data_IF_075460072888
#
_entry.id   IF_075460072888
#
_cell.length_a   1.000
_cell.length_b   1.000
_cell.length_c   1.000
_cell.angle_alpha   90.00
_cell.angle_beta   90.00
_cell.angle_gamma   90.00
#
_symmetry.space_group_name_H-M   'P 1'
#
loop_
_entity.id
_entity.type
_entity.pdbx_description
1 polymer ?
#
# COMPACT_ATOMS: atom_id res chain seq x y z
N UNK A 1 11.33 0.74 -5.97
CA UNK A 1 9.85 0.08 -5.94
C UNK A 1 10.14 -0.79 -7.20
N UNK A 2 10.00 -2.44 -7.60
CA UNK A 2 10.77 -2.88 -8.45
C UNK A 2 10.11 -4.24 -8.75
N UNK A 3 8.68 -4.64 -8.01
CA UNK A 3 7.93 -5.77 -8.36
C UNK A 3 6.68 -5.83 -8.91
N UNK A 4 6.50 -4.35 -9.61
CA UNK A 4 5.31 -4.42 -10.69
C UNK A 4 4.24 -4.10 -9.49
N UNK A 5 4.19 -3.26 -8.40
CA UNK A 5 3.08 -2.69 -8.06
C UNK A 5 3.16 -1.19 -7.54
N UNK A 6 1.96 -0.21 -7.52
CA UNK A 6 2.29 1.32 -7.89
C UNK A 6 2.49 1.70 -6.06
N UNK A 7 3.87 1.25 -5.45
CA UNK A 7 3.64 1.58 -4.06
C UNK A 7 5.77 2.04 -3.86
N UNK A 8 5.89 2.75 -3.28
CA UNK A 8 6.99 3.28 -2.88
C UNK A 8 6.94 2.84 -1.49
N UNK A 9 7.65 1.28 -1.14
CA UNK A 9 8.17 0.37 -0.20
C UNK A 9 9.14 -0.50 -0.05
N UNK A 10 10.15 0.26 0.80
CA UNK A 10 11.47 -0.03 0.96
C UNK A 10 11.37 -1.11 2.15
N UNK A 11 11.57 -1.96 1.94
CA UNK A 11 12.40 -3.46 2.97
C UNK A 11 13.46 -4.41 2.48
N UNK A 12 14.11 -4.86 4.01
CA UNK A 12 15.04 -5.53 3.64
C UNK A 12 14.75 -7.10 3.95
N UNK A 13 15.00 -7.60 2.76
CA UNK A 13 14.99 -9.68 2.99
C UNK A 13 16.06 -10.14 3.04
N UNK A 14 16.05 -10.93 4.60
CA UNK A 14 17.55 -11.43 4.96
C UNK A 14 17.04 -13.33 4.64
N UNK A 15 17.51 -13.97 3.74
CA UNK A 15 17.49 -15.09 3.65
C UNK A 15 18.92 -15.69 3.84
N UNK A 16 18.76 -16.85 4.31
CA UNK A 16 19.12 -17.88 5.17
C UNK A 16 19.35 -19.14 4.74
N UNK A 17 20.16 -20.34 4.66
CA UNK A 17 20.59 -21.69 3.87
C UNK A 17 20.67 -21.78 5.24
N UNK A 18 20.43 -23.37 6.02
CA UNK A 18 21.23 -24.18 6.91
C UNK A 18 22.32 -24.31 6.33
N UNK A 19 23.10 -24.33 6.97
CA UNK A 19 24.73 -24.40 6.96
C UNK A 19 25.35 -26.15 6.18
N UNK A 20 24.55 -27.09 6.62
CA UNK A 20 24.83 -28.34 6.13
C UNK A 20 24.50 -28.88 4.76
N UNK A 21 23.47 -27.43 3.89
CA UNK A 21 23.50 -27.66 2.53
C UNK A 21 24.46 -26.75 1.95
N UNK A 22 25.76 -26.76 2.17
CA UNK A 22 26.82 -25.93 1.52
C UNK A 22 26.09 -24.32 0.78
N UNK A 23 25.25 -23.86 0.82
CA UNK A 23 24.61 -22.83 0.13
C UNK A 23 25.10 -21.74 0.98
N UNK A 24 25.38 -20.63 0.32
CA UNK A 24 26.39 -19.31 0.97
C UNK A 24 26.04 -18.52 -0.07
N UNK A 25 26.50 -17.08 0.29
CA UNK A 25 25.97 -15.51 -0.15
C UNK A 25 26.39 -15.83 -1.57
N UNK A 26 27.36 -16.77 -2.17
CA UNK A 26 28.15 -16.57 -3.78
C UNK A 26 27.12 -17.57 -4.58
N UNK A 27 26.46 -18.77 -4.00
CA UNK A 27 25.80 -19.13 -4.35
C UNK A 27 24.08 -18.78 -4.59
N UNK A 28 23.63 -17.63 -3.73
CA UNK A 28 22.51 -17.42 -4.02
C UNK A 28 22.90 -15.86 -4.29
N UNK A 29 21.60 -16.01 -5.50
CA UNK A 29 21.04 -14.30 -6.23
C UNK A 29 19.93 -14.15 -5.73
N UNK A 30 19.83 -12.60 -5.43
CA UNK A 30 18.27 -12.10 -5.51
C UNK A 30 17.45 -11.61 -6.63
N UNK A 31 16.40 -11.82 -6.31
CA UNK A 31 15.66 -12.01 -8.07
C UNK A 31 16.15 -10.21 -8.20
N UNK A 32 16.23 -10.31 -9.98
CA UNK A 32 16.29 -8.73 -10.41
C UNK A 32 14.99 -7.97 -10.31
N UNK A 33 15.21 -6.75 -10.34
CA UNK A 33 14.07 -5.75 -9.92
C UNK A 33 13.94 -5.50 -11.44
N UNK A 34 12.70 -6.02 -11.28
CA UNK A 34 11.28 -5.61 -12.26
C UNK A 34 10.83 -3.79 -12.10
N UNK A 35 10.68 -3.05 -13.40
CA UNK A 35 10.14 -1.90 -13.85
C UNK A 35 8.97 -1.68 -13.03
N UNK A 36 8.60 -0.77 -12.63
CA UNK A 36 6.70 -0.51 -12.02
C UNK A 36 6.23 0.61 -13.12
N UNK A 37 5.44 -0.39 -14.16
CA UNK A 37 4.24 0.18 -14.88
C UNK A 37 2.72 0.61 -14.49
N UNK A 38 2.72 0.05 -13.63
CA UNK A 38 1.67 0.64 -12.88
C UNK A 38 1.48 1.53 -11.78
N UNK A 39 0.60 2.67 -12.27
CA UNK A 39 -0.09 3.56 -11.56
C UNK A 39 -1.53 3.49 -10.14
N UNK A 40 -1.05 4.53 -9.51
CA UNK A 40 -2.35 4.53 -8.54
C UNK A 40 -4.05 4.07 -9.45
N UNK A 41 -4.27 4.90 -10.61
CA UNK A 41 -5.77 4.81 -11.30
C UNK A 41 -5.62 2.90 -11.48
N UNK A 42 -4.79 2.37 -11.98
CA UNK A 42 -4.56 0.80 -12.07
C UNK A 42 -5.14 0.08 -11.09
N UNK A 43 -5.06 0.21 -9.51
CA UNK A 43 -5.24 -0.14 -8.58
C UNK A 43 -6.58 0.41 -7.91
N UNK A 44 -7.08 1.41 -8.13
CA UNK A 44 -8.43 1.95 -7.94
C UNK A 44 -9.43 1.22 -8.26
N UNK A 45 -10.36 0.72 -7.44
CA UNK A 45 -11.76 0.59 -7.32
C UNK A 45 -12.80 0.96 -8.68
N UNK A 46 -13.06 -0.17 -9.48
CA UNK A 46 -13.88 0.25 -10.56
C UNK A 46 -14.95 0.74 -10.04
N UNK A 47 -15.71 0.71 -9.44
CA UNK A 47 -17.18 1.06 -8.79
C UNK A 47 -16.38 2.17 -8.18
N UNK A 48 -17.96 3.32 -8.09
CA UNK A 48 -17.50 4.51 -6.69
C UNK A 48 -17.46 4.17 -5.80
N UNK A 49 -16.77 4.21 -4.31
CA UNK A 49 -16.77 3.78 -3.42
C UNK A 49 -17.50 4.82 -2.03
N UNK A 50 -17.99 4.56 -1.24
CA UNK A 50 -18.72 4.34 -0.30
C UNK A 50 -18.80 5.84 -0.10
N UNK A 51 -19.32 6.61 0.01
CA UNK A 51 -18.98 8.19 1.26
C UNK A 51 -18.10 8.24 2.61
N UNK A 52 -17.77 7.08 3.37
CA UNK A 52 -17.51 6.92 4.81
C UNK A 52 -15.70 6.67 3.95
N UNK A 53 -15.08 6.94 2.81
CA UNK A 53 -14.13 7.07 2.96
C UNK A 53 -13.62 8.23 2.47
N UNK A 54 -14.76 9.58 2.28
CA UNK A 54 -14.60 10.89 1.73
C UNK A 54 -14.27 11.20 3.17
N UNK A 55 -13.11 12.27 2.94
CA UNK A 55 -13.39 13.32 4.25
C UNK A 55 -14.39 14.55 4.95
N UNK A 56 -14.49 14.67 5.76
CA UNK A 56 -15.50 15.74 5.99
C UNK A 56 -14.41 17.25 5.71
N UNK A 57 -14.96 18.27 5.48
CA UNK A 57 -14.49 19.80 5.12
C UNK A 57 -13.63 19.88 6.42
N UNK A 58 -14.05 19.67 7.56
CA UNK A 58 -13.52 20.23 8.62
C UNK A 58 -12.28 19.63 8.65
N UNK A 59 -12.43 17.72 8.21
CA UNK A 59 -10.76 17.15 8.54
C UNK A 59 -10.29 18.08 7.55
N UNK A 60 -10.59 18.06 6.33
CA UNK A 60 -9.43 18.62 5.38
C UNK A 60 -8.81 19.47 5.38
N UNK A 61 -9.25 20.58 6.76
CA UNK A 61 -9.07 21.64 7.30
C UNK A 61 -7.55 21.57 8.07
N UNK A 62 -8.37 20.87 8.91
CA UNK A 62 -7.09 20.09 10.09
C UNK A 62 -6.10 19.66 9.77
N UNK A 63 -6.22 19.26 8.48
CA UNK A 63 -5.12 18.21 7.44
C UNK A 63 -3.89 19.23 7.06
N UNK A 64 -4.66 20.23 6.40
CA UNK A 64 -4.00 21.86 5.78
C UNK A 64 -2.98 22.55 6.83
N UNK A 65 -4.29 22.87 7.92
CA UNK A 65 -3.10 23.07 9.07
C UNK A 65 -1.95 22.44 9.76
N UNK A 66 -2.43 21.15 9.73
CA UNK A 66 -1.24 20.60 10.38
C UNK A 66 0.05 20.20 9.61
N UNK A 67 -0.07 20.15 8.31
CA UNK A 67 0.49 20.31 7.43
C UNK A 67 1.75 21.80 7.18
N UNK A 68 0.87 22.66 7.19
CA UNK A 68 1.64 23.90 7.61
C UNK A 68 2.41 24.09 8.66
N UNK A 69 2.22 23.64 9.65
CA UNK A 69 2.69 23.91 11.13
C UNK A 69 4.13 22.86 11.24
N UNK A 70 3.81 21.97 10.21
CA UNK A 70 5.11 20.99 9.98
C UNK A 70 6.18 21.42 9.62
N UNK A 71 5.86 22.02 8.29
CA UNK A 71 6.35 22.71 6.90
C UNK A 71 7.07 24.10 7.55
N UNK A 72 6.51 24.94 8.44
CA UNK A 72 7.12 26.10 9.43
C UNK A 72 7.98 25.78 10.23
N UNK A 73 8.43 24.28 10.51
CA UNK A 73 9.06 23.96 11.38
C UNK A 73 10.32 22.76 10.28
N UNK A 74 10.15 23.24 9.47
CA UNK A 74 11.21 22.17 8.66
C UNK A 74 11.14 21.24 8.08
N UNK A 75 9.94 20.56 9.01
CA UNK A 75 9.58 19.06 9.01
C UNK A 75 8.35 18.59 7.56
N UNK A 76 8.82 17.82 6.86
CA UNK A 76 8.24 17.14 6.17
C UNK A 76 6.55 16.94 5.99
N UNK A 77 6.21 16.34 7.32
CA UNK A 77 5.28 16.15 7.86
C UNK A 77 4.06 16.44 7.14
N UNK A 78 2.83 15.74 6.88
CA UNK A 78 1.28 15.92 6.06
C UNK A 78 0.57 15.24 5.48
N UNK A 79 0.05 15.84 4.87
CA UNK A 79 -0.96 14.51 3.96
C UNK A 79 -0.32 14.52 2.44
N UNK A 80 -0.46 13.92 1.92
CA UNK A 80 -0.48 13.58 0.45
C UNK A 80 -1.76 13.52 -0.56
N UNK A 81 -1.86 13.77 -1.72
CA UNK A 81 -3.05 13.11 -2.48
C UNK A 81 -2.01 12.86 -3.65
N UNK A 82 -2.04 11.58 -4.24
CA UNK A 82 -1.57 10.51 -5.25
C UNK A 82 -2.00 10.79 -6.33
N UNK A 83 -1.77 11.81 -7.16
CA UNK A 83 -2.27 11.53 -8.78
C UNK A 83 -2.71 10.50 -9.23
N UNK A 84 -3.81 10.15 -10.51
CA UNK A 84 -3.74 9.38 -11.08
C UNK A 84 -2.47 8.76 -11.43
N UNK A 85 -1.73 8.73 -12.08
CA UNK A 85 -0.53 8.66 -13.02
C UNK A 85 0.28 8.32 -11.80
N UNK A 86 0.56 8.97 -10.27
CA UNK A 86 1.26 8.66 -9.31
C UNK A 86 1.72 6.94 -9.17
N UNK A 87 2.15 6.85 -7.83
CA UNK A 87 2.72 5.99 -7.07
C UNK A 87 2.47 6.26 -5.95
N UNK A 88 1.78 5.46 -4.76
CA UNK A 88 1.63 5.43 -3.71
C UNK A 88 2.57 5.63 -2.56
N UNK A 89 2.94 6.45 -1.74
CA UNK A 89 3.74 6.10 -0.26
C UNK A 89 3.40 4.99 0.49
N UNK A 90 4.62 4.33 1.10
CA UNK A 90 4.63 2.70 1.70
C UNK A 90 3.01 2.89 2.82
N UNK A 91 2.25 2.15 2.27
CA UNK A 91 0.78 2.45 3.54
C UNK A 91 1.43 1.15 4.63
N UNK A 92 1.49 2.28 5.56
CA UNK A 92 1.86 2.19 6.78
C UNK A 92 0.79 2.07 8.27
N UNK A 93 0.81 1.19 9.24
CA UNK A 93 -0.28 1.31 10.13
C UNK A 93 0.16 2.29 10.78
N UNK A 94 -0.82 2.98 11.98
CA UNK A 94 -0.92 4.28 12.97
C UNK A 94 -0.78 5.62 11.98
N UNK A 95 -0.66 6.69 12.84
CA UNK A 95 -0.17 7.57 13.00
C UNK A 95 -0.89 8.53 11.27
N UNK A 96 -0.61 9.03 10.37
CA UNK A 96 -1.36 9.99 9.25
C UNK A 96 -0.97 8.87 7.93
N UNK A 97 -0.87 7.39 8.16
CA UNK A 97 -0.68 6.65 7.25
C UNK A 97 -1.72 6.57 5.99
N UNK A 98 -2.77 6.64 6.26
CA UNK A 98 -3.49 6.61 5.44
C UNK A 98 -4.14 8.00 4.45
N UNK A 99 -3.70 9.04 5.78
CA UNK A 99 -3.58 10.42 5.37
C UNK A 99 -2.49 10.71 3.78
N UNK A 100 -1.25 10.18 4.04
CA UNK A 100 0.02 9.92 2.78
C UNK A 100 -0.44 9.53 1.78
N UNK A 101 -1.23 8.78 1.56
CA UNK A 101 -2.01 8.22 0.47
C UNK A 101 -3.63 8.43 0.30
N UNK A 102 -3.69 9.94 0.43
CA UNK A 102 -5.47 10.09 -0.29
C UNK A 102 -5.03 10.25 -1.65
N UNK A 103 -6.69 10.19 -1.95
CA UNK A 103 -6.62 10.36 -3.50
C UNK A 103 -8.20 11.05 -3.73
N UNK A 104 -8.22 11.74 -4.88
CA UNK A 104 -9.19 12.59 -5.40
C UNK A 104 -10.21 11.68 -6.23
N UNK A 105 -11.37 11.39 -5.83
CA UNK A 105 -12.72 10.44 -7.07
C UNK A 105 -13.84 11.38 -6.45
N UNK A 106 -13.99 12.27 -7.68
CA UNK A 106 -15.35 12.65 -8.13
C UNK A 106 -16.61 11.49 -8.70
N UNK A 107 -16.60 10.53 -8.45
CA UNK A 107 -17.39 9.44 -9.38
C UNK A 107 -18.80 9.33 -7.58
N UNK A 108 -18.35 9.48 -7.06
CA UNK A 108 -19.65 9.03 -5.36
C UNK A 108 -20.46 10.45 -5.78
N UNK A 109 -21.79 10.03 -5.87
CA UNK A 109 -22.32 11.55 -5.92
C UNK A 109 -23.58 11.30 -4.43
N UNK A 110 -23.42 10.15 -3.83
CA UNK A 110 -24.34 9.92 -2.59
C UNK A 110 -23.07 10.56 -1.56
N UNK A 111 -23.02 11.65 -1.46
CA UNK A 111 -22.34 12.26 -0.36
C UNK A 111 -22.67 12.22 1.32
N UNK A 112 -23.90 11.79 1.21
CA UNK A 112 -24.68 11.49 2.71
C UNK A 112 -23.52 11.48 4.00
N UNK A 113 -23.51 12.08 4.56
CA UNK A 113 -22.76 12.40 5.92
C UNK A 113 -22.65 10.49 6.48
N UNK A 114 -22.00 9.73 6.73
CA UNK A 114 -22.43 8.40 7.75
C UNK A 114 -21.95 8.74 9.70
N UNK A 115 -22.57 8.10 10.19
CA UNK A 115 -21.89 7.79 11.52
C UNK A 115 -20.85 8.37 11.72
N UNK A 116 -19.97 7.93 10.81
CA UNK A 116 -18.37 8.47 11.07
C UNK A 116 -17.91 9.45 10.70
N UNK A 117 -18.73 10.44 9.78
CA UNK A 117 -18.82 11.51 9.60
C UNK A 117 -18.47 12.44 10.31
N UNK A 118 -18.05 13.28 11.01
CA UNK A 118 -18.84 14.56 11.79
C UNK A 118 -18.89 15.92 10.71
N UNK A 119 -19.25 16.36 10.22
CA UNK A 119 -20.07 17.00 9.60
C UNK A 119 -20.25 17.38 7.85
N UNK A 120 -20.26 18.08 7.08
CA UNK A 120 -20.09 17.84 5.63
C UNK A 120 -19.19 17.11 5.11
N UNK A 121 -19.37 15.98 4.10
CA UNK A 121 -18.35 15.78 3.38
C UNK A 121 -18.11 16.37 2.04
N UNK A 122 -16.49 16.89 2.03
CA UNK A 122 -16.21 17.65 0.89
C UNK A 122 -16.34 17.20 -0.42
N UNK A 123 -16.62 18.07 -1.22
CA UNK A 123 -16.71 18.77 -1.99
C UNK A 123 -15.28 18.46 -3.19
N UNK A 124 -14.39 18.55 -3.02
CA UNK A 124 -13.04 18.47 -3.94
C UNK A 124 -12.92 17.01 -3.79
N UNK A 125 -13.61 16.19 -3.66
CA UNK A 125 -13.80 14.80 -3.81
C UNK A 125 -12.25 13.75 -2.78
N UNK A 126 -11.92 14.58 -2.20
CA UNK A 126 -10.71 13.96 -1.31
C UNK A 126 -11.04 13.05 -0.76
N UNK A 127 -10.50 12.12 -0.85
CA UNK A 127 -11.08 10.12 -0.22
C UNK A 127 -9.62 9.70 0.28
N UNK A 128 -9.71 8.53 1.34
CA UNK A 128 -8.94 7.82 1.85
C UNK A 128 -8.72 6.44 0.77
N UNK A 129 -7.97 5.47 0.41
CA UNK A 129 -8.09 4.37 -0.05
C UNK A 129 -8.73 3.51 0.85
N UNK A 130 -9.52 2.90 -0.34
CA UNK A 130 -10.28 1.71 0.28
C UNK A 130 -9.42 0.45 1.20
N UNK A 131 -9.38 -0.39 1.99
CA UNK A 131 -8.82 -1.79 1.99
C UNK A 131 -8.48 -2.51 0.81
N UNK A 132 -9.51 -2.35 -0.15
CA UNK A 132 -10.11 -3.11 -1.59
C UNK A 132 -8.04 -2.70 -2.31
N UNK A 133 -7.78 -1.05 -1.74
CA UNK A 133 -7.15 -0.62 -2.94
C UNK A 133 -5.60 -0.82 -2.21
N UNK A 134 -5.78 -0.75 -1.03
CA UNK A 134 -4.51 -1.32 -0.34
C UNK A 134 -4.13 -2.94 -0.53
N UNK A 135 -5.28 -3.49 -0.50
CA UNK A 135 -4.92 -4.60 -0.79
C UNK A 135 -3.93 -5.11 -2.13
N UNK A 136 -4.90 -4.14 -3.21
CA UNK A 136 -3.91 -4.40 -4.52
C UNK A 136 -2.61 -3.53 -4.50
N UNK A 137 -2.41 -2.21 -4.18
CA UNK A 137 -0.97 -1.83 -3.88
C UNK A 137 0.06 -2.77 -2.94
N UNK A 138 -0.39 -3.47 -2.33
CA UNK A 138 0.47 -4.77 -1.88
C UNK A 138 0.19 -6.02 -2.88
N UNK A 139 -0.43 -5.66 -3.85
CA UNK A 139 -0.13 -7.22 -4.86
C UNK A 139 -1.20 -8.12 -4.81
N UNK A 140 -1.94 -8.29 -3.36
CA UNK A 140 -3.41 -9.46 -3.25
C UNK A 140 -4.40 -9.07 -4.81
N UNK A 141 -4.44 -10.68 -5.21
CA UNK A 141 -5.40 -10.66 -6.08
C UNK A 141 -6.78 -10.30 -5.62
N UNK A 142 -7.99 -9.69 -6.52
CA UNK A 142 -8.91 -10.08 -6.11
C UNK A 142 -9.99 -10.02 -5.41
N UNK A 143 -9.38 -12.06 -5.92
CA UNK A 143 -10.53 -12.87 -5.06
C UNK A 143 -10.14 -12.91 -3.58
N UNK A 144 -8.96 -12.66 -3.13
CA UNK A 144 -8.49 -12.52 -1.79
C UNK A 144 -9.43 -11.86 -0.84
N UNK A 145 -10.44 -12.57 0.05
CA UNK A 145 -11.28 -12.28 0.92
C UNK A 145 -11.05 -11.42 1.97
N UNK A 146 -11.80 -9.88 1.81
CA UNK A 146 -11.53 -9.33 3.25
C UNK A 146 -12.43 -9.52 4.23
N UNK A 147 -12.07 -10.56 5.25
CA UNK A 147 -13.22 -11.16 5.54
C UNK A 147 -13.11 -10.06 7.26
N UNK A 148 -13.09 -8.91 7.47
CA UNK A 148 -12.49 -8.33 8.83
C UNK A 148 -13.08 -7.03 8.21
N UNK A 149 -13.12 -6.19 9.80
CA UNK A 149 -13.66 -4.75 9.22
C UNK A 149 -12.31 -4.21 8.89
N UNK A 150 -13.38 -2.66 7.97
CA UNK A 150 -11.70 -2.13 7.55
C UNK A 150 -10.20 -1.16 8.35
N UNK A 151 -10.77 -1.00 9.75
CA UNK A 151 -9.85 -0.83 10.58
C UNK A 151 -8.81 -2.35 10.96
N UNK A 152 -9.12 -3.23 11.20
CA UNK A 152 -8.10 -4.25 11.01
C UNK A 152 -7.73 -4.69 9.68
N UNK A 153 -8.59 -4.51 8.60
CA UNK A 153 -8.07 -4.76 7.03
C UNK A 153 -6.56 -3.91 7.22
N UNK A 154 -6.88 -2.32 7.06
CA UNK A 154 -5.43 -1.03 7.01
C UNK A 154 -4.64 -1.84 7.79
N UNK A 155 -4.92 -2.43 8.84
CA UNK A 155 -4.04 -3.16 10.06
C UNK A 155 -3.25 -4.01 9.51
N UNK A 156 -3.63 -5.26 8.89
CA UNK A 156 -3.48 -6.06 8.67
C UNK A 156 -2.08 -5.82 7.06
N UNK A 157 -3.06 -4.94 6.21
CA UNK A 157 -2.21 -4.69 4.58
C UNK A 157 -0.98 -3.98 5.13
N UNK A 158 -1.12 -2.98 5.91
CA UNK A 158 -0.19 -2.11 6.50
C UNK A 158 1.12 -2.69 7.31
N UNK A 159 0.86 -3.58 7.59
CA UNK A 159 1.66 -5.05 8.12
C UNK A 159 2.30 -5.93 7.31
N UNK A 160 1.63 -6.03 6.17
CA UNK A 160 1.87 -7.23 5.18
C UNK A 160 3.34 -6.81 4.37
N UNK A 161 3.64 -7.59 3.48
CA UNK A 161 4.56 -7.55 2.73
C UNK A 161 4.18 -7.08 1.05
N UNK A 162 4.63 -6.42 0.07
CA UNK A 162 4.37 -6.72 -1.80
C UNK A 162 4.37 -8.20 -1.69
N UNK A 163 3.31 -8.59 -1.99
CA UNK A 163 3.14 -10.25 -2.64
C UNK A 163 4.14 -10.63 -3.73
N UNK A 164 4.17 -9.81 -4.91
CA UNK A 164 4.81 -9.78 -6.03
C UNK A 164 6.89 -10.12 -5.26
N UNK A 165 7.17 -9.43 -4.61
CA UNK A 165 8.45 -8.98 -3.94
C UNK A 165 8.68 -10.27 -3.00
N UNK A 166 7.86 -11.26 -1.93
CA UNK A 166 7.75 -11.94 -1.46
C UNK A 166 7.90 -13.41 -2.36
N UNK A 167 7.20 -13.34 -3.07
CA UNK A 167 7.32 -14.22 -4.41
C UNK A 167 8.04 -14.42 -5.25
N UNK A 168 8.78 -13.45 -5.69
CA UNK A 168 9.88 -13.48 -6.30
C UNK A 168 11.09 -14.28 -5.60
N UNK A 169 11.28 -13.87 -4.34
CA UNK A 169 12.27 -14.12 -3.58
C UNK A 169 12.15 -15.62 -3.11
N UNK A 170 10.90 -16.08 -2.97
CA UNK A 170 10.90 -17.33 -2.81
C UNK A 170 11.25 -18.56 -3.81
N UNK A 171 10.64 -18.08 -4.79
CA UNK A 171 10.73 -18.61 -6.40
C UNK A 171 12.31 -18.91 -6.52
N UNK A 172 13.56 -17.82 -6.13
CA UNK A 172 14.54 -17.46 -6.37
C UNK A 172 15.32 -18.60 -5.48
N UNK A 173 14.86 -18.87 -4.05
CA UNK A 173 15.06 -19.92 -3.12
C UNK A 173 14.65 -21.25 -3.16
N UNK A 174 13.76 -21.44 -3.93
CA UNK A 174 13.13 -22.68 -4.71
C UNK A 174 14.25 -23.03 -5.68
N UNK A 175 14.68 -22.06 -6.88
CA UNK A 175 15.61 -22.09 -7.85
C UNK A 175 17.00 -22.84 -7.84
N UNK A 176 17.75 -22.10 -6.13
CA UNK A 176 18.97 -22.40 -5.73
C UNK A 176 18.68 -23.98 -5.01
N UNK A 177 17.81 -24.22 -4.61
CA UNK A 177 17.98 -25.66 -3.75
C UNK A 177 17.53 -26.93 -5.05
N UNK A 178 16.87 -26.50 -5.72
CA UNK A 178 16.71 -27.04 -6.82
C UNK A 178 18.11 -27.31 -7.53
N UNK A 179 18.77 -26.02 -7.85
CA UNK A 179 19.82 -26.55 -8.47
C UNK A 179 21.19 -27.33 -7.97
N UNK A 180 20.86 -27.32 -6.37
CA UNK A 180 21.41 -27.98 -5.30
C UNK A 180 21.42 -29.65 -5.12
N UNK A 181 19.91 -30.08 -5.74
CA UNK A 181 19.54 -31.44 -5.41
C UNK A 181 18.89 -31.35 -4.22
N UNK A 182 18.46 -30.49 -3.91
CA UNK A 182 17.78 -29.77 -2.29
C UNK A 182 16.29 -30.93 -2.78
N UNK A 183 15.70 -31.47 -2.31
CA UNK A 183 14.59 -31.82 -2.84
C UNK A 183 13.69 -31.71 -1.33
N UNK A 184 12.42 -30.57 -1.66
CA UNK A 184 11.59 -30.43 -0.57
C UNK A 184 10.74 -30.17 -0.61
N UNK A 185 10.05 -31.32 -0.18
CA UNK A 185 8.53 -31.56 -0.09
C UNK A 185 7.36 -30.97 0.88
#
# INVERSE_FOLDING_TARGET
>A
MYFGVPQHRERIYIVGFRKDLGINKENFTYPEQKEVTKKWIDVREENPVPAKYYLSTQYIQTLINHKARHEAKGHGFGYDIIPDDGVAHAIVVGGMGRECNLVIDFRQKDLTPTTRIKGEVNKQGWRKMTPREWARLQGYPDDFKIVVADASAYKQFGNSVAVPAIQATAEQILKTLDKYGIIWK
#
